data_IF_720786622588
#
_entry.id   IF_720786622588
#
_cell.length_a   1.000
_cell.length_b   1.000
_cell.length_c   1.000
_cell.angle_alpha   90.00
_cell.angle_beta   90.00
_cell.angle_gamma   90.00
#
_symmetry.space_group_name_H-M   'P 1'
#
loop_
_entity.id
_entity.type
_entity.pdbx_description
1 polymer ?
#
# COMPACT_ATOMS: atom_id res chain seq x y z
N UNK A 1 20.50 -54.41 34.73
CA UNK A 1 19.73 -53.63 34.93
C UNK A 1 20.17 -52.35 34.38
N UNK A 2 20.01 -52.23 33.26
CA UNK A 2 19.50 -52.86 32.01
C UNK A 2 17.81 -52.19 32.26
N UNK A 3 17.36 -51.20 31.64
CA UNK A 3 16.25 -50.80 31.18
C UNK A 3 16.35 -49.95 29.73
N UNK A 4 15.86 -50.42 29.12
CA UNK A 4 16.11 -49.33 27.58
C UNK A 4 14.42 -49.18 26.85
N UNK A 5 14.28 -47.78 26.23
CA UNK A 5 13.39 -47.29 26.14
C UNK A 5 12.90 -47.53 24.06
N UNK A 6 12.01 -47.94 24.02
CA UNK A 6 12.40 -48.09 22.69
C UNK A 6 12.15 -46.76 21.48
N UNK A 7 12.68 -46.10 20.60
CA UNK A 7 12.43 -45.40 19.55
C UNK A 7 11.04 -45.84 18.03
N UNK A 8 10.29 -45.93 18.70
CA UNK A 8 9.41 -46.18 17.25
C UNK A 8 10.19 -45.61 15.84
N UNK A 9 9.91 -46.19 14.57
CA UNK A 9 10.35 -45.68 13.14
C UNK A 9 8.83 -46.22 12.61
N UNK A 10 8.20 -45.49 11.56
CA UNK A 10 8.00 -45.54 10.11
C UNK A 10 8.39 -46.49 9.48
N UNK A 11 7.52 -47.87 9.21
CA UNK A 11 7.73 -48.20 7.93
C UNK A 11 7.56 -47.64 6.41
N UNK A 12 8.45 -48.22 5.32
CA UNK A 12 8.53 -47.52 4.36
C UNK A 12 7.04 -47.96 3.21
N UNK A 13 7.41 -47.00 2.35
CA UNK A 13 6.27 -46.91 1.27
C UNK A 13 6.48 -47.68 -0.02
N UNK A 14 5.45 -48.58 -0.51
CA UNK A 14 5.91 -49.56 -1.02
C UNK A 14 5.76 -48.74 -2.82
N UNK A 15 6.62 -49.09 -3.73
CA UNK A 15 6.74 -48.61 -4.84
C UNK A 15 5.43 -49.47 -5.83
N UNK A 16 4.50 -48.99 -6.04
CA UNK A 16 3.66 -50.05 -7.07
C UNK A 16 4.16 -49.32 -8.68
N UNK A 17 4.45 -49.88 -9.77
CA UNK A 17 4.71 -49.38 -10.94
C UNK A 17 4.45 -50.73 -11.69
N UNK A 18 2.98 -49.75 -12.39
CA UNK A 18 2.58 -50.90 -13.71
C UNK A 18 1.67 -49.30 -14.82
N UNK A 19 1.70 -49.08 -15.98
CA UNK A 19 2.34 -50.11 -17.05
C UNK A 19 1.33 -50.33 -18.25
N UNK A 20 1.87 -49.93 -18.91
CA UNK A 20 1.71 -48.86 -20.50
C UNK A 20 1.49 -49.46 -21.32
N UNK A 21 0.70 -50.60 -22.01
CA UNK A 21 0.50 -50.59 -23.61
C UNK A 21 -0.80 -50.99 -23.85
N UNK A 22 -1.17 -50.70 -25.52
CA UNK A 22 -2.10 -51.45 -26.69
C UNK A 22 -3.46 -51.80 -26.02
N UNK A 23 -4.54 -52.08 -26.21
CA UNK A 23 -4.77 -51.08 -27.81
C UNK A 23 -6.56 -51.83 -28.27
N UNK A 24 -6.62 -51.03 -29.13
CA UNK A 24 -8.19 -51.66 -30.34
C UNK A 24 -9.15 -51.84 -29.28
N UNK A 25 -10.65 -51.77 -30.20
CA UNK A 25 -11.02 -51.71 -31.78
C UNK A 25 -12.47 -51.24 -31.72
N UNK A 26 -12.72 -50.27 -32.57
CA UNK A 26 -14.34 -50.38 -33.62
C UNK A 26 -15.48 -49.78 -32.16
N UNK A 27 -16.20 -49.35 -32.65
CA UNK A 27 -16.80 -48.78 -33.91
C UNK A 27 -17.26 -47.38 -33.74
N UNK A 28 -17.07 -46.92 -35.52
CA UNK A 28 -17.89 -45.50 -36.26
C UNK A 28 -18.91 -45.94 -36.32
N UNK A 29 -19.90 -45.12 -36.62
CA UNK A 29 -21.07 -45.08 -36.86
C UNK A 29 -21.44 -43.50 -36.92
N UNK A 30 -21.67 -42.84 -38.29
CA UNK A 30 -21.97 -41.42 -38.15
C UNK A 30 -23.21 -40.91 -39.41
N UNK A 31 -23.90 -40.15 -39.55
CA UNK A 31 -24.60 -39.04 -39.88
C UNK A 31 -24.35 -37.76 -39.39
N UNK A 32 -23.54 -36.95 -40.16
CA UNK A 32 -24.41 -36.66 -41.50
C UNK A 32 -25.22 -34.98 -41.20
N UNK A 33 -25.02 -34.06 -41.09
CA UNK A 33 -26.34 -33.34 -41.01
C UNK A 33 -26.50 -32.01 -41.76
N UNK A 34 -27.55 -31.38 -41.92
CA UNK A 34 -27.62 -30.30 -43.46
C UNK A 34 -27.70 -28.67 -41.94
N UNK A 35 -27.53 -28.00 -42.65
CA UNK A 35 -27.66 -26.60 -42.16
C UNK A 35 -28.87 -25.93 -42.88
N UNK A 36 -29.62 -25.35 -41.50
CA UNK A 36 -31.15 -24.37 -41.97
C UNK A 36 -30.69 -22.83 -42.09
N UNK A 37 -30.98 -22.42 -42.81
CA UNK A 37 -30.34 -20.99 -43.42
C UNK A 37 -30.54 -19.99 -42.48
N UNK A 38 -30.01 -19.10 -41.83
CA UNK A 38 -30.17 -17.92 -41.33
C UNK A 38 -30.89 -16.92 -42.57
N UNK A 39 -32.36 -16.97 -42.28
CA UNK A 39 -33.30 -15.96 -42.66
C UNK A 39 -33.08 -14.71 -42.06
N UNK A 40 -32.48 -13.47 -42.75
CA UNK A 40 -31.94 -12.46 -41.96
C UNK A 40 -33.49 -11.19 -41.71
N UNK A 41 -35.06 -12.41 -40.95
CA UNK A 41 -36.16 -11.78 -40.18
C UNK A 41 -35.36 -10.46 -39.23
N UNK A 42 -35.50 -9.23 -40.14
CA UNK A 42 -35.56 -7.93 -39.26
C UNK A 42 -37.46 -8.01 -38.91
N UNK A 43 -37.81 -8.99 -38.32
CA UNK A 43 -39.11 -8.97 -37.39
C UNK A 43 -39.02 -7.87 -36.44
N UNK A 44 -39.55 -6.65 -36.62
CA UNK A 44 -39.42 -5.72 -35.47
C UNK A 44 -40.00 -6.32 -34.30
N UNK A 45 -39.09 -6.56 -33.11
CA UNK A 45 -39.93 -6.06 -31.87
C UNK A 45 -40.63 -5.17 -31.41
N UNK A 46 -41.81 -5.91 -31.13
CA UNK A 46 -43.08 -4.78 -30.89
C UNK A 46 -42.72 -4.67 -29.46
N UNK A 47 -42.37 -3.08 -29.99
CA UNK A 47 -41.96 -2.15 -28.80
C UNK A 47 -42.82 -1.90 -27.32
N UNK A 48 -44.32 -3.23 -27.10
CA UNK A 48 -44.65 -3.50 -26.07
C UNK A 48 -43.95 -4.33 -25.08
N UNK A 49 -43.09 -5.82 -25.21
CA UNK A 49 -43.00 -6.78 -25.13
C UNK A 49 -41.78 -6.37 -23.85
N UNK A 50 -40.99 -5.30 -24.25
CA UNK A 50 -39.93 -5.42 -24.02
C UNK A 50 -40.56 -4.65 -22.18
N UNK A 51 -41.60 -3.37 -22.23
CA UNK A 51 -42.02 -2.53 -21.02
C UNK A 51 -42.96 -3.51 -20.08
N UNK A 52 -43.21 -4.65 -20.71
CA UNK A 52 -43.98 -5.67 -19.45
C UNK A 52 -42.59 -6.76 -18.49
N UNK A 53 -41.40 -7.03 -19.20
CA UNK A 53 -40.76 -7.42 -17.95
C UNK A 53 -39.57 -6.39 -17.03
N UNK A 54 -39.61 -4.77 -18.00
CA UNK A 54 -39.13 -4.20 -17.00
C UNK A 54 -39.39 -3.01 -15.97
N UNK A 55 -40.91 -3.08 -16.11
CA UNK A 55 -41.53 -1.72 -15.58
C UNK A 55 -41.26 -1.62 -14.27
N UNK A 56 -41.54 -2.81 -13.46
CA UNK A 56 -41.72 -3.21 -12.41
C UNK A 56 -40.18 -4.11 -11.52
N UNK A 57 -39.83 -4.69 -12.16
CA UNK A 57 -37.89 -5.28 -12.09
C UNK A 57 -37.52 -4.19 -11.85
N UNK A 58 -37.05 -3.02 -12.40
CA UNK A 58 -35.95 -2.20 -13.05
C UNK A 58 -35.93 -1.08 -11.52
N UNK A 59 -37.36 -0.28 -10.71
CA UNK A 59 -37.60 -0.10 -9.47
C UNK A 59 -36.95 -0.92 -8.47
N UNK A 60 -37.48 -1.63 -8.36
CA UNK A 60 -37.22 -3.33 -7.18
C UNK A 60 -35.48 -3.34 -7.08
N UNK A 61 -34.69 -3.53 -7.91
CA UNK A 61 -33.71 -3.88 -7.94
C UNK A 61 -32.37 -2.54 -7.74
N UNK A 62 -33.17 -1.16 -7.66
CA UNK A 62 -32.43 0.06 -7.53
C UNK A 62 -33.19 0.52 -5.62
N UNK A 63 -34.11 -0.51 -5.05
CA UNK A 63 -34.19 -0.09 -3.31
C UNK A 63 -32.94 -0.38 -2.61
N UNK A 64 -32.57 0.64 -1.71
CA UNK A 64 -31.53 0.67 -1.03
C UNK A 64 -31.79 -0.33 -0.11
N UNK A 65 -33.18 -1.27 0.22
CA UNK A 65 -32.53 -2.65 1.02
C UNK A 65 -32.40 -3.83 -0.06
N UNK A 66 -32.80 -3.54 -1.10
CA UNK A 66 -32.42 -4.59 -2.24
C UNK A 66 -31.02 -4.64 -2.80
N UNK A 67 -30.19 -3.74 -3.00
CA UNK A 67 -28.69 -3.50 -2.67
C UNK A 67 -28.23 -3.84 -1.90
N UNK A 68 -28.21 -3.32 -0.38
CA UNK A 68 -27.73 -3.84 0.37
C UNK A 68 -27.72 -5.37 0.94
N UNK A 69 -28.85 -5.61 0.62
CA UNK A 69 -28.99 -7.24 1.25
C UNK A 69 -28.41 -7.97 0.08
N UNK A 70 -28.08 -7.77 -1.04
CA UNK A 70 -27.36 -8.23 -2.49
C UNK A 70 -25.67 -8.13 -2.41
N UNK A 71 -25.33 -7.25 -1.76
CA UNK A 71 -24.15 -7.05 -1.08
C UNK A 71 -23.74 -7.77 -0.07
N UNK A 72 -24.48 -7.87 1.30
CA UNK A 72 -24.56 -9.18 2.14
C UNK A 72 -24.40 -10.28 1.88
N UNK A 73 -25.79 -11.13 1.13
CA UNK A 73 -25.49 -12.26 0.43
C UNK A 73 -24.02 -12.84 -0.20
N UNK A 74 -23.34 -11.71 -1.03
CA UNK A 74 -21.92 -11.52 -1.62
C UNK A 74 -20.58 -11.82 -0.66
N UNK A 75 -21.23 -11.04 0.43
CA UNK A 75 -19.93 -10.78 1.54
C UNK A 75 -20.11 -12.46 2.41
N UNK A 76 -21.44 -12.65 2.83
CA UNK A 76 -21.90 -14.26 3.10
C UNK A 76 -21.19 -15.22 2.41
N UNK A 77 -21.15 -15.43 1.39
CA UNK A 77 -20.46 -16.72 0.32
C UNK A 77 -18.95 -16.44 0.28
N UNK A 78 -18.17 -15.34 0.78
CA UNK A 78 -17.14 -14.74 0.81
C UNK A 78 -16.95 -14.62 -0.78
N UNK A 79 -17.49 -14.35 -1.55
CA UNK A 79 -17.86 -13.22 -2.65
C UNK A 79 -17.12 -12.06 -2.39
N UNK A 80 -16.27 -11.47 -1.90
CA UNK A 80 -15.60 -10.35 -1.31
C UNK A 80 -16.04 -9.43 -2.06
N UNK A 81 -15.14 -9.49 -3.95
CA UNK A 81 -15.12 -8.78 -4.82
C UNK A 81 -16.35 -8.14 -5.52
N UNK A 82 -17.27 -9.21 -5.18
CA UNK A 82 -18.66 -9.01 -6.38
C UNK A 82 -19.93 -7.95 -4.71
N UNK A 83 -19.25 -8.76 -3.41
CA UNK A 83 -19.91 -7.74 -1.80
C UNK A 83 -19.61 -6.33 -2.33
N UNK A 84 -17.91 -6.04 -2.90
CA UNK A 84 -17.68 -4.70 -2.89
C UNK A 84 -18.52 -3.84 -3.77
N UNK A 85 -18.53 -4.41 -5.33
CA UNK A 85 -19.16 -3.45 -6.01
C UNK A 85 -20.94 -3.10 -6.02
N UNK A 86 -21.16 -4.31 -5.02
CA UNK A 86 -22.71 -3.79 -4.52
C UNK A 86 -22.84 -2.79 -3.88
N UNK A 87 -21.95 -2.67 -2.16
CA UNK A 87 -21.95 -1.77 -1.50
C UNK A 87 -21.28 -0.32 -1.93
N UNK A 88 -19.99 -0.30 -3.20
CA UNK A 88 -20.05 0.98 -4.00
C UNK A 88 -21.09 1.68 -4.86
N UNK A 89 -22.22 0.48 -5.60
CA UNK A 89 -23.09 0.75 -6.14
C UNK A 89 -24.73 1.59 -5.34
N UNK A 90 -24.54 0.62 -3.98
CA UNK A 90 -25.06 1.53 -3.03
C UNK A 90 -24.93 2.92 -2.45
N UNK A 91 -23.54 3.64 -2.73
CA UNK A 91 -23.03 4.26 -1.99
C UNK A 91 -23.34 5.78 -3.29
N UNK A 92 -23.05 5.38 -4.39
CA UNK A 92 -23.53 5.89 -5.55
C UNK A 92 -25.05 6.68 -5.71
N UNK A 93 -25.67 5.50 -5.44
CA UNK A 93 -27.00 5.87 -5.62
C UNK A 93 -27.87 6.98 -4.14
N UNK A 94 -27.37 6.33 -3.41
CA UNK A 94 -27.95 5.95 -2.13
C UNK A 94 -27.00 6.80 -0.66
N UNK A 95 -26.45 7.44 -0.94
CA UNK A 95 -25.35 8.44 -0.47
C UNK A 95 -25.33 8.75 0.56
N UNK A 96 -27.04 9.53 0.96
CA UNK A 96 -27.41 9.95 1.93
C UNK A 96 -28.47 8.73 3.48
N UNK A 97 -28.42 7.56 2.67
CA UNK A 97 -29.35 6.89 3.17
C UNK A 97 -28.61 6.06 4.56
N UNK A 98 -29.60 6.02 5.48
CA UNK A 98 -29.10 5.74 7.06
C UNK A 98 -28.41 4.09 6.72
N UNK A 99 -27.96 3.58 5.71
CA UNK A 99 -27.32 2.34 5.56
C UNK A 99 -25.84 2.89 4.97
N UNK A 100 -25.89 4.28 4.57
CA UNK A 100 -24.08 4.77 3.75
C UNK A 100 -23.45 4.19 4.72
N UNK A 101 -23.07 4.41 5.77
CA UNK A 101 -22.05 4.37 6.84
C UNK A 101 -21.67 2.72 6.46
N UNK A 102 -22.55 1.83 6.83
CA UNK A 102 -22.52 0.37 6.94
C UNK A 102 -22.04 0.20 5.43
N UNK A 103 -22.41 0.47 4.27
CA UNK A 103 -22.07 0.34 3.23
C UNK A 103 -20.49 0.36 2.75
N UNK A 104 -20.28 1.38 3.34
CA UNK A 104 -18.53 1.45 3.34
C UNK A 104 -17.62 0.75 4.33
N UNK A 105 -17.93 0.60 5.44
CA UNK A 105 -17.39 -0.33 6.14
C UNK A 105 -17.32 -1.41 6.02
N UNK A 106 -18.66 -2.21 5.32
CA UNK A 106 -18.18 -3.33 4.72
C UNK A 106 -17.50 -3.40 3.48
N UNK A 107 -17.23 -2.31 2.45
CA UNK A 107 -16.10 -2.33 1.75
C UNK A 107 -14.88 -2.33 2.09
N UNK A 108 -14.16 -1.70 3.15
CA UNK A 108 -13.23 -1.94 4.13
C UNK A 108 -12.77 -2.93 4.70
N UNK A 109 -13.96 -3.93 5.36
CA UNK A 109 -14.02 -5.03 5.81
C UNK A 109 -13.25 -6.34 4.63
N UNK A 110 -14.35 -5.90 3.30
CA UNK A 110 -14.39 -6.96 1.97
C UNK A 110 -12.82 -6.61 1.56
N UNK A 111 -12.29 -5.45 1.23
CA UNK A 111 -10.74 -4.93 1.16
C UNK A 111 -9.45 -6.29 2.32
N UNK A 112 -10.15 -6.02 3.20
CA UNK A 112 -9.16 -7.19 4.53
C UNK A 112 -9.64 -8.06 4.63
N UNK A 113 -10.81 -8.78 4.16
CA UNK A 113 -10.88 -10.20 4.04
C UNK A 113 -10.29 -10.45 2.57
N UNK A 114 -10.11 -9.52 1.38
CA UNK A 114 -9.43 -10.07 -0.06
C UNK A 114 -7.56 -9.85 0.58
N UNK A 115 -7.29 -9.88 1.74
CA UNK A 115 -5.76 -10.19 2.19
C UNK A 115 -5.42 -11.07 2.48
N UNK A 116 -4.49 -11.83 1.58
CA UNK A 116 -4.06 -13.33 1.57
C UNK A 116 -2.96 -13.30 2.19
N UNK A 117 -2.65 -12.60 3.79
CA UNK A 117 -1.31 -12.73 4.35
C UNK A 117 -0.31 -11.73 3.95
N UNK A 118 0.66 -12.03 5.34
CA UNK A 118 1.59 -10.46 5.10
C UNK A 118 2.76 -10.53 3.79
N UNK A 119 2.51 -11.66 3.05
CA UNK A 119 3.43 -11.59 2.46
C UNK A 119 3.66 -11.87 0.99
N UNK A 120 2.02 -11.42 0.25
CA UNK A 120 1.68 -10.93 -0.88
C UNK A 120 1.07 -9.46 -0.71
N UNK A 121 0.62 -8.90 -2.16
CA UNK A 121 0.44 -7.80 -2.82
C UNK A 121 -0.55 -6.97 -0.99
N UNK A 122 0.32 -5.88 -0.58
CA UNK A 122 -0.73 -4.63 0.16
C UNK A 122 -1.54 -4.36 -0.48
N UNK A 123 -1.71 -3.96 -1.72
CA UNK A 123 -3.07 -3.30 -2.12
C UNK A 123 -4.23 -3.35 -1.47
N UNK A 124 -5.07 -4.81 -1.02
CA UNK A 124 -6.06 -4.71 -0.76
C UNK A 124 -6.36 -4.19 0.97
N UNK A 125 -5.09 -4.01 1.82
CA UNK A 125 -4.61 -3.51 3.60
C UNK A 125 -5.18 -1.79 2.85
N UNK A 126 -4.50 -1.16 1.71
CA UNK A 126 -4.26 0.38 1.75
C UNK A 126 -5.56 0.41 0.99
N UNK A 127 -6.43 -0.49 0.40
CA UNK A 127 -7.84 0.07 -0.02
C UNK A 127 -8.88 -0.51 0.69
N UNK A 128 -8.32 -0.89 1.77
CA UNK A 128 -9.71 -0.82 2.86
C UNK A 128 -9.09 0.14 3.78
N UNK A 129 -7.97 0.67 4.55
CA UNK A 129 -7.23 1.82 4.76
C UNK A 129 -8.26 2.98 4.40
N UNK A 130 -7.83 3.70 2.91
CA UNK A 130 -8.37 4.15 2.69
C UNK A 130 -9.83 4.22 2.24
N UNK A 131 -10.60 3.17 2.73
CA UNK A 131 -12.38 3.02 2.87
C UNK A 131 -13.00 3.82 4.29
N UNK A 132 -12.07 3.01 5.27
CA UNK A 132 -11.85 3.50 6.29
C UNK A 132 -11.79 5.16 6.56
N UNK A 133 -10.76 5.55 6.72
CA UNK A 133 -10.56 7.01 6.44
C UNK A 133 -12.08 7.44 5.79
N UNK A 134 -12.28 6.84 4.24
CA UNK A 134 -13.07 7.94 3.49
C UNK A 134 -14.74 7.79 4.34
N UNK A 135 -14.74 6.42 5.16
CA UNK A 135 -16.18 6.73 5.84
C UNK A 135 -15.81 7.68 7.09
N UNK A 136 -14.98 7.56 8.11
CA UNK A 136 -14.54 8.33 9.23
C UNK A 136 -14.79 9.68 8.69
N UNK A 137 -14.43 10.52 7.92
CA UNK A 137 -14.40 11.63 6.82
C UNK A 137 -15.89 11.81 6.66
N UNK A 138 -17.00 11.12 5.93
CA UNK A 138 -17.84 11.46 5.57
C UNK A 138 -18.99 10.88 6.26
N UNK A 139 -18.64 10.62 7.08
CA UNK A 139 -19.97 10.25 8.51
C UNK A 139 -19.57 10.12 9.53
N UNK A 140 -18.96 10.87 10.00
CA UNK A 140 -18.52 11.35 11.56
C UNK A 140 -19.51 11.23 12.43
N UNK A 141 -19.19 10.49 13.70
CA UNK A 141 -20.37 9.90 14.87
C UNK A 141 -21.17 8.74 14.40
N UNK A 142 -21.06 8.28 13.52
CA UNK A 142 -21.55 7.33 13.06
C UNK A 142 -21.44 6.25 13.60
N UNK A 143 -22.11 4.87 13.79
CA UNK A 143 -21.79 3.87 14.44
C UNK A 143 -20.53 2.67 14.16
N UNK A 144 -20.33 3.36 13.22
CA UNK A 144 -19.03 2.42 12.09
C UNK A 144 -17.93 3.30 12.45
N UNK A 145 -17.66 4.54 13.01
CA UNK A 145 -16.58 5.28 12.91
C UNK A 145 -15.94 4.68 14.66
N UNK A 146 -16.52 4.38 15.24
CA UNK A 146 -15.33 3.63 16.54
C UNK A 146 -14.29 2.24 15.71
N UNK A 147 -15.39 1.52 15.40
CA UNK A 147 -15.21 0.25 14.91
C UNK A 147 -14.30 0.65 13.66
N UNK A 148 -14.25 1.41 13.02
CA UNK A 148 -13.80 1.93 11.99
C UNK A 148 -12.05 2.70 12.18
N UNK A 149 -12.01 2.84 13.25
CA UNK A 149 -10.73 3.66 14.26
C UNK A 149 -10.14 2.18 14.38
N UNK A 150 -10.27 1.15 15.24
CA UNK A 150 -10.17 0.18 15.08
C UNK A 150 -9.34 -0.79 13.79
N UNK A 151 -10.16 -0.82 12.72
CA UNK A 151 -9.79 -1.25 11.55
C UNK A 151 -8.73 -0.61 10.86
N UNK A 152 -8.65 0.57 11.17
CA UNK A 152 -7.65 1.33 10.76
C UNK A 152 -6.49 1.14 11.40
N UNK A 153 -6.32 0.65 12.73
CA UNK A 153 -4.90 0.70 13.44
C UNK A 153 -4.49 -0.76 13.18
N UNK A 154 -5.67 -1.49 12.79
CA UNK A 154 -4.91 -3.07 12.40
C UNK A 154 -4.80 -3.12 10.94
N UNK A 155 -4.76 -1.85 9.96
CA UNK A 155 -4.63 -1.92 8.96
C UNK A 155 -3.03 -1.33 8.82
N UNK A 156 -2.48 -0.08 9.81
CA UNK A 156 -1.52 0.40 10.12
C UNK A 156 -0.63 -0.94 10.33
N UNK A 157 -1.26 -1.88 10.91
CA UNK A 157 -0.25 -2.85 11.92
C UNK A 157 0.16 -3.73 10.86
N UNK A 158 -1.06 -4.20 10.09
CA UNK A 158 -0.79 -5.21 8.92
C UNK A 158 0.83 -4.69 7.61
N UNK A 159 0.17 -3.40 7.06
CA UNK A 159 1.21 -2.69 6.75
C UNK A 159 2.51 -2.42 7.25
N UNK A 160 2.87 -2.15 8.82
CA UNK A 160 3.89 -2.73 9.53
C UNK A 160 4.48 -3.49 9.42
N UNK A 161 3.93 -4.83 9.56
CA UNK A 161 4.37 -6.39 9.62
C UNK A 161 5.31 -6.40 8.33
N UNK A 162 4.34 -5.92 6.74
CA UNK A 162 4.47 -6.36 5.85
C UNK A 162 5.90 -5.57 5.50
N UNK A 163 6.27 -4.04 5.74
CA UNK A 163 7.29 -3.59 5.43
C UNK A 163 8.56 -4.53 5.89
N UNK A 164 8.20 -4.88 7.62
CA UNK A 164 9.40 -5.82 7.84
C UNK A 164 9.92 -6.88 7.29
N UNK A 165 8.90 -7.80 7.33
CA UNK A 165 9.01 -8.59 6.33
C UNK A 165 9.70 -8.47 5.09
N UNK A 166 9.39 -7.51 4.46
CA UNK A 166 9.65 -7.16 2.68
C UNK A 166 11.37 -6.97 3.23
N UNK A 167 11.65 -5.90 4.03
CA UNK A 167 12.93 -5.28 4.63
C UNK A 167 13.63 -6.56 4.80
N UNK A 168 13.67 -7.41 6.07
CA UNK A 168 14.49 -8.43 6.15
C UNK A 168 14.70 -9.93 5.08
N UNK A 169 13.97 -9.59 3.56
CA UNK A 169 13.88 -10.29 2.78
C UNK A 169 14.66 -9.70 1.93
N UNK A 170 15.01 -8.01 1.81
CA UNK A 170 15.97 -7.67 0.93
C UNK A 170 17.13 -7.91 1.75
N UNK A 171 16.91 -7.94 3.30
CA UNK A 171 18.51 -7.88 3.45
C UNK A 171 19.32 -9.22 3.47
N UNK A 172 18.25 -10.30 3.83
CA UNK A 172 18.93 -12.24 3.86
C UNK A 172 19.20 -12.06 2.88
N UNK A 173 19.03 -11.17 1.45
CA UNK A 173 19.43 -11.07 -0.21
C UNK A 173 20.76 -10.39 -0.52
N UNK A 174 21.51 -9.80 0.76
CA UNK A 174 22.31 -8.83 0.69
C UNK A 174 21.98 -7.47 -0.14
N UNK A 175 20.81 -7.31 -0.28
CA UNK A 175 20.41 -5.89 -0.89
C UNK A 175 19.72 -5.06 0.52
N UNK A 176 21.15 -4.25 0.77
CA UNK A 176 20.91 -3.94 2.51
C UNK A 176 20.42 -2.57 1.72
N UNK A 177 20.57 -1.60 1.00
CA UNK A 177 20.21 -0.27 1.11
C UNK A 177 18.38 -0.16 0.51
N UNK A 178 17.91 -1.78 -0.16
CA UNK A 178 16.74 -1.80 -0.11
C UNK A 178 16.15 -2.22 0.94
N UNK A 179 16.68 -2.93 1.84
CA UNK A 179 16.69 -3.06 3.40
C UNK A 179 16.28 -1.92 3.89
N UNK A 180 17.34 -1.40 3.90
CA UNK A 180 17.51 0.29 5.23
C UNK A 180 15.94 1.02 4.68
N UNK A 181 15.51 1.23 3.28
CA UNK A 181 14.52 1.79 2.62
C UNK A 181 13.27 1.38 3.50
N UNK A 182 12.91 0.19 3.84
CA UNK A 182 12.10 -0.69 4.09
C UNK A 182 11.97 -0.54 5.24
N UNK A 183 12.85 -0.35 6.45
CA UNK A 183 12.81 0.32 7.84
C UNK A 183 12.72 1.20 7.61
N UNK A 184 13.28 2.14 6.91
CA UNK A 184 12.71 3.40 7.11
C UNK A 184 11.72 3.49 6.76
N UNK A 185 10.63 3.31 6.29
CA UNK A 185 9.35 3.11 5.70
C UNK A 185 8.45 3.11 7.14
N UNK A 186 8.99 2.14 8.03
CA UNK A 186 8.46 1.45 9.15
C UNK A 186 8.80 3.31 10.04
N UNK A 187 9.88 3.32 10.49
CA UNK A 187 9.99 4.42 11.02
C UNK A 187 9.71 5.88 11.28
N UNK A 188 8.79 6.03 9.41
CA UNK A 188 8.40 7.00 9.35
C UNK A 188 7.19 7.46 9.63
N UNK A 189 6.34 6.01 8.93
CA UNK A 189 4.87 5.86 9.11
C UNK A 189 4.39 5.38 10.13
N UNK A 190 5.14 4.81 10.66
CA UNK A 190 4.82 3.43 12.06
C UNK A 190 5.64 3.18 13.15
N UNK A 191 6.22 4.41 13.77
CA UNK A 191 7.11 4.37 15.09
C UNK A 191 6.67 4.19 16.22
N UNK A 192 5.53 4.04 16.44
CA UNK A 192 4.80 3.76 17.55
C UNK A 192 4.00 1.72 17.19
N UNK A 193 4.30 1.23 16.45
CA UNK A 193 4.18 -0.10 16.06
C UNK A 193 4.96 -0.81 16.90
N UNK A 194 4.41 -2.38 16.93
CA UNK A 194 5.50 -3.36 17.59
C UNK A 194 6.29 -3.50 17.31
N UNK A 195 6.72 -3.92 16.00
CA UNK A 195 7.69 -3.76 14.97
C UNK A 195 8.77 -2.52 14.98
N UNK A 196 8.66 -1.62 15.35
CA UNK A 196 9.84 -0.47 15.53
C UNK A 196 10.80 -0.79 15.62
N UNK A 197 11.36 -1.24 16.90
CA UNK A 197 12.60 -1.83 17.72
C UNK A 197 12.77 -2.82 16.70
N UNK A 198 12.43 -3.64 15.86
CA UNK A 198 13.10 -4.80 15.28
C UNK A 198 13.35 -3.91 13.90
N UNK A 199 12.40 -2.80 12.72
CA UNK A 199 13.24 -2.01 12.05
C UNK A 199 14.20 -1.46 12.08
N UNK A 200 14.39 -1.09 13.26
CA UNK A 200 15.07 0.40 13.81
C UNK A 200 16.68 -0.91 13.60
N UNK A 201 16.79 -2.04 14.68
CA UNK A 201 17.81 -2.54 14.98
C UNK A 201 18.28 -2.90 13.39
N UNK A 202 17.14 -3.90 12.38
CA UNK A 202 17.85 -4.45 11.28
C UNK A 202 17.96 -2.94 10.36
N UNK A 203 17.39 -1.85 10.33
CA UNK A 203 17.93 -0.50 9.49
C UNK A 203 19.36 -0.35 9.68
N UNK A 204 19.82 -0.50 11.66
CA UNK A 204 21.17 0.03 11.74
C UNK A 204 21.99 -1.22 11.28
N UNK A 205 21.65 -2.65 11.34
CA UNK A 205 22.00 -3.57 10.67
C UNK A 205 22.86 -3.20 9.16
N UNK A 206 21.73 -2.93 8.68
CA UNK A 206 21.77 -2.96 7.05
C UNK A 206 22.99 -1.72 7.23
N UNK A 207 23.35 -0.63 7.55
CA UNK A 207 23.67 0.52 7.68
C UNK A 207 25.09 0.05 7.85
N UNK A 208 25.16 -0.70 8.99
CA UNK A 208 27.06 -1.30 8.72
C UNK A 208 27.33 -2.15 8.38
N UNK A 209 26.59 -3.50 7.38
CA UNK A 209 26.82 -3.85 5.72
C UNK A 209 26.49 -2.76 4.93
N UNK A 210 26.53 -1.70 5.06
CA UNK A 210 27.01 -0.83 3.94
C UNK A 210 28.43 -0.14 4.41
N UNK A 211 28.87 0.01 5.44
CA UNK A 211 30.24 0.56 5.75
C UNK A 211 29.99 2.07 6.21
N UNK A 212 28.59 2.47 6.16
CA UNK A 212 27.41 3.78 6.71
C UNK A 212 27.49 3.51 8.37
N UNK A 213 29.02 3.06 9.68
CA UNK A 213 29.31 3.11 10.52
C UNK A 213 28.37 4.06 11.17
N UNK A 214 28.71 5.41 11.19
CA UNK A 214 28.14 6.85 11.83
C UNK A 214 26.86 6.65 11.77
N UNK A 215 26.64 6.01 10.73
CA UNK A 215 24.30 6.22 10.48
C UNK A 215 23.98 4.87 11.17
N UNK A 216 24.81 3.59 11.76
CA UNK A 216 24.29 2.72 12.59
C UNK A 216 24.38 2.62 13.63
N UNK A 217 25.78 3.70 14.15
CA UNK A 217 25.96 4.06 15.69
C UNK A 217 24.76 5.20 16.03
N UNK A 218 24.12 5.88 15.36
CA UNK A 218 22.90 7.01 15.46
C UNK A 218 21.59 5.84 15.85
N UNK A 219 21.39 4.99 15.17
CA UNK A 219 20.46 4.22 15.13
C UNK A 219 20.45 3.12 15.87
N UNK A 220 21.64 2.78 16.59
CA UNK A 220 21.54 2.31 17.54
C UNK A 220 21.31 2.48 18.91
N UNK A 221 22.31 4.02 19.08
CA UNK A 221 22.10 5.09 20.24
C UNK A 221 20.56 4.89 20.36
N UNK A 222 19.81 5.67 19.17
CA UNK A 222 18.42 5.74 19.38
C UNK A 222 17.58 4.05 19.73
N UNK A 223 17.37 3.16 19.36
CA UNK A 223 17.55 2.11 19.60
C UNK A 223 17.42 1.69 21.45
N UNK A 224 19.06 2.11 21.98
CA UNK A 224 18.91 2.16 23.25
C UNK A 224 18.19 2.81 24.31
N UNK A 225 18.02 3.97 23.73
CA UNK A 225 17.49 5.22 24.42
C UNK A 225 15.55 4.63 24.25
N UNK A 226 15.13 4.56 22.99
CA UNK A 226 13.84 4.24 22.98
C UNK A 226 13.53 2.69 23.27
N UNK A 227 13.99 2.20 23.35
CA UNK A 227 13.78 0.47 23.27
C UNK A 227 14.33 -0.23 23.96
N UNK A 228 14.82 0.18 25.40
CA UNK A 228 15.59 -0.78 26.51
C UNK A 228 15.09 -2.28 26.50
N UNK A 229 14.11 -2.62 26.56
CA UNK A 229 13.92 -3.88 26.78
C UNK A 229 13.38 -4.71 25.64
N UNK A 230 13.85 -4.29 24.72
CA UNK A 230 13.10 -4.44 23.27
C UNK A 230 14.55 -5.89 22.57
N UNK A 231 13.54 -6.53 21.86
CA UNK A 231 13.77 -7.95 21.43
C UNK A 231 15.71 -7.97 20.93
N UNK A 232 16.02 -6.90 20.07
CA UNK A 232 17.45 -7.03 19.95
C UNK A 232 18.18 -5.57 20.65
N UNK A 233 17.45 -5.38 22.04
CA UNK A 233 18.61 -4.36 22.34
C UNK A 233 19.82 -4.98 23.08
N UNK A 234 19.96 -6.30 23.31
CA UNK A 234 21.04 -6.67 23.85
C UNK A 234 22.22 -6.89 22.34
N UNK A 235 21.48 -6.93 21.23
CA UNK A 235 22.55 -7.33 19.96
C UNK A 235 23.02 -6.28 19.68
N UNK A 236 22.03 -5.07 19.96
CA UNK A 236 22.24 -3.45 19.34
C UNK A 236 23.61 -3.09 20.01
N UNK A 237 23.25 -2.98 21.40
CA UNK A 237 24.44 -2.96 22.31
C UNK A 237 25.41 -3.53 21.95
N UNK A 238 25.69 -4.62 21.11
CA UNK A 238 27.19 -5.88 21.10
C UNK A 238 27.59 -5.28 19.88
N UNK A 239 26.72 -4.54 19.26
CA UNK A 239 27.12 -4.19 17.64
C UNK A 239 27.51 -2.76 17.81
N UNK A 240 26.75 -1.55 18.78
CA UNK A 240 27.63 -0.58 18.91
C UNK A 240 28.58 -0.48 19.98
N UNK A 241 29.34 -1.32 20.24
CA UNK A 241 30.43 -2.43 21.13
C UNK A 241 31.42 -1.94 20.26
N UNK A 242 30.86 -3.05 19.04
CA UNK A 242 31.84 -3.36 17.82
C UNK A 242 32.46 -2.33 17.41
N UNK A 243 30.97 -1.59 16.94
CA UNK A 243 31.73 -0.16 15.72
C UNK A 243 32.33 1.04 16.80
N UNK A 244 31.97 1.13 17.76
CA UNK A 244 32.59 2.19 18.70
C UNK A 244 34.12 1.52 19.46
N UNK A 245 34.80 0.54 19.00
CA UNK A 245 35.65 -0.38 19.23
C UNK A 245 36.64 0.06 18.34
N UNK A 246 36.17 -0.12 17.04
CA UNK A 246 36.31 0.44 15.54
C UNK A 246 37.00 1.69 16.10
N UNK A 247 38.36 2.31 15.51
CA UNK A 247 38.26 3.61 14.47
C UNK A 247 37.65 3.69 13.86
N UNK A 248 36.61 4.96 13.32
CA UNK A 248 35.77 5.11 12.55
C UNK A 248 36.20 4.64 11.10
N UNK A 249 35.80 4.25 10.24
CA UNK A 249 36.40 3.87 8.69
C UNK A 249 36.48 5.49 8.30
N UNK A 250 36.93 6.03 8.26
CA UNK A 250 36.80 7.64 8.20
C UNK A 250 37.05 7.86 6.30
N UNK A 251 36.67 8.76 5.86
CA UNK A 251 36.24 9.11 4.35
C UNK A 251 37.66 9.73 3.57
N UNK A 252 38.52 8.18 3.33
CA UNK A 252 39.61 7.98 3.15
C UNK A 252 39.44 8.10 1.38
N UNK A 253 39.43 9.66 1.02
CA UNK A 253 39.64 10.82 0.08
C UNK A 253 39.06 11.62 -0.28
N UNK A 254 39.18 12.63 0.26
CA UNK A 254 38.67 14.27 -0.23
C UNK A 254 39.68 15.44 0.60
N UNK A 255 40.67 15.27 0.98
CA UNK A 255 41.55 16.23 1.74
C UNK A 255 43.11 16.43 0.64
N UNK A 256 42.96 16.94 -0.35
CA UNK A 256 44.27 17.82 -0.58
C UNK A 256 44.59 19.48 0.41
N UNK A 257 45.50 19.07 1.52
CA UNK A 257 46.22 19.89 1.44
C UNK A 257 45.99 21.30 1.75
N UNK A 258 46.63 22.25 3.06
CA UNK A 258 46.11 23.92 3.27
C UNK A 258 46.76 24.47 2.38
N UNK A 259 46.77 25.68 2.57
CA UNK A 259 47.88 27.33 2.31
C UNK A 259 46.87 28.36 3.32
N UNK A 260 48.06 28.51 4.37
CA UNK A 260 48.36 30.01 5.47
C UNK A 260 47.51 31.06 5.13
N UNK A 261 46.61 31.83 5.85
CA UNK A 261 46.71 32.84 6.52
C UNK A 261 46.34 34.68 6.33
N UNK A 262 45.04 34.37 6.21
CA UNK A 262 45.04 36.05 7.27
C UNK A 262 43.72 36.58 7.54
N UNK A 263 43.11 37.20 8.80
CA UNK A 263 43.62 38.03 9.45
C UNK A 263 43.22 39.12 9.29
N UNK A 264 42.36 39.88 9.31
CA UNK A 264 41.87 41.12 10.02
C UNK A 264 40.33 41.48 10.37
N UNK A 265 40.23 41.58 11.86
CA UNK A 265 39.21 41.92 12.56
C UNK A 265 38.42 43.06 12.36
N UNK A 266 37.45 43.44 12.55
CA UNK A 266 37.06 45.03 12.81
C UNK A 266 35.14 44.89 13.07
N UNK A 267 34.70 45.31 14.03
CA UNK A 267 33.02 45.12 14.50
C UNK A 267 32.90 46.82 14.32
N UNK A 268 31.55 46.44 15.00
CA UNK A 268 30.40 48.03 15.23
C UNK A 268 30.12 48.70 14.09
N UNK A 269 29.18 49.26 14.05
CA UNK A 269 27.95 49.66 15.20
C UNK A 269 26.68 49.33 14.39
N UNK A 270 25.32 50.00 15.45
CA UNK A 270 24.29 50.34 14.73
C UNK A 270 23.51 50.69 15.90
N UNK A 271 21.92 51.03 16.37
CA UNK A 271 21.06 51.46 14.97
C UNK A 271 21.22 53.54 14.95
N UNK A 272 19.65 53.89 15.25
CA UNK A 272 18.20 53.46 14.56
C UNK A 272 18.01 54.91 13.87
N UNK A 273 16.81 55.73 13.52
CA UNK A 273 15.51 54.98 14.00
C UNK A 273 14.19 55.86 12.85
N UNK A 274 13.16 55.51 12.83
CA UNK A 274 12.68 56.54 11.81
C UNK A 274 10.93 55.59 11.39
N UNK A 275 9.67 55.46 12.44
CA UNK A 275 8.58 55.21 12.42
C UNK A 275 7.55 54.78 11.31
N UNK A 276 6.45 53.88 11.10
CA UNK A 276 5.39 53.90 9.81
C UNK A 276 4.26 54.82 10.83
N UNK A 277 3.20 55.03 9.88
CA UNK A 277 1.73 54.65 10.32
C UNK A 277 1.26 54.48 8.87
N UNK A 278 -0.16 53.70 9.09
CA UNK A 278 -0.99 54.04 8.16
C UNK A 278 -1.15 53.77 6.82
N UNK A 279 -2.74 53.47 6.16
CA UNK A 279 -3.54 52.72 6.74
C UNK A 279 -4.80 52.73 5.67
N UNK A 280 -6.02 51.73 4.85
CA UNK A 280 -6.48 51.86 5.11
C UNK A 280 -7.17 51.62 2.98
N UNK A 281 -8.01 51.48 2.44
CA UNK A 281 -8.60 51.12 1.57
C UNK A 281 -8.04 50.74 0.10
N UNK A 282 -8.88 50.25 -1.19
CA UNK A 282 -9.95 49.70 -1.18
C UNK A 282 -10.71 49.56 -2.48
N UNK A 283 -11.70 48.48 -2.34
CA UNK A 283 -12.85 48.20 -3.41
C UNK A 283 -12.06 47.56 -4.94
N UNK A 284 -12.48 46.35 -5.34
CA UNK A 284 -13.31 45.82 -6.36
C UNK A 284 -12.13 45.62 -7.55
N UNK A 285 -12.53 44.40 -8.29
CA UNK A 285 -11.63 43.78 -9.43
C UNK A 285 -12.85 44.29 -10.83
N UNK A 286 -12.38 44.30 -12.08
CA UNK A 286 -12.51 44.33 -13.07
C UNK A 286 -12.38 42.94 -14.00
N UNK A 287 -13.59 42.36 -14.50
CA UNK A 287 -13.36 40.59 -15.11
C UNK A 287 -13.72 41.32 -16.78
N UNK A 288 -13.12 40.83 -17.38
CA UNK A 288 -13.44 40.74 -19.09
C UNK A 288 -13.52 39.18 -19.23
N UNK A 289 -14.46 38.93 -20.01
CA UNK A 289 -14.88 37.59 -20.48
C UNK A 289 -13.88 36.70 -21.67
N UNK A 290 -13.99 35.56 -21.22
CA UNK A 290 -13.61 34.50 -22.31
C UNK A 290 -12.73 34.33 -23.76
N UNK A 291 -11.98 34.24 -23.51
CA UNK A 291 -12.34 33.61 -25.59
C UNK A 291 -11.21 32.01 -25.45
N UNK A 292 -11.46 31.32 -25.48
CA UNK A 292 -10.93 30.05 -25.67
C UNK A 292 -10.55 29.87 -26.91
N UNK A 293 -8.99 29.86 -27.05
CA UNK A 293 -8.15 29.15 -28.40
C UNK A 293 -7.08 28.29 -28.00
N UNK A 294 -7.24 26.69 -28.60
CA UNK A 294 -6.45 26.18 -28.87
C UNK A 294 -5.41 26.19 -29.73
N UNK A 295 -4.21 26.00 -29.60
CA UNK A 295 -3.52 26.29 -30.50
C UNK A 295 -3.17 24.54 -31.08
N UNK A 296 -3.19 23.89 -32.35
CA UNK A 296 -3.03 23.00 -32.53
C UNK A 296 -1.40 22.48 -32.75
N UNK A 297 -1.12 21.64 -32.25
CA UNK A 297 0.71 21.05 -32.17
C UNK A 297 1.14 20.64 -33.98
N UNK A 298 2.39 21.58 -34.13
CA UNK A 298 3.20 20.80 -34.85
C UNK A 298 4.63 21.65 -34.85
N UNK A 299 6.04 21.45 -34.21
CA UNK A 299 6.87 21.65 -35.34
C UNK A 299 8.13 22.52 -34.77
N UNK A 300 8.89 23.07 -34.45
CA UNK A 300 10.18 23.58 -34.06
C UNK A 300 10.72 24.81 -33.11
N UNK A 301 11.82 24.33 -32.59
CA UNK A 301 13.25 23.28 -32.99
C UNK A 301 14.19 23.91 -31.86
N UNK A 302 14.98 23.50 -31.20
CA UNK A 302 16.43 24.01 -30.57
C UNK A 302 15.89 24.74 -29.09
N UNK A 303 16.60 24.66 -27.81
CA UNK A 303 17.83 24.14 -27.88
C UNK A 303 17.45 23.68 -26.31
N UNK A 304 17.19 22.85 -25.19
CA UNK A 304 17.99 23.46 -24.16
C UNK A 304 18.71 21.90 -23.32
N UNK A 305 19.40 21.77 -22.67
CA UNK A 305 19.89 21.13 -21.44
C UNK A 305 19.50 19.54 -20.78
N UNK A 306 19.86 18.90 -21.20
CA UNK A 306 19.58 17.44 -20.67
C UNK A 306 19.81 17.91 -19.17
N UNK A 307 18.88 17.70 -18.08
CA UNK A 307 18.78 17.26 -16.68
C UNK A 307 19.06 16.09 -16.13
N UNK A 308 20.04 15.97 -15.56
CA UNK A 308 20.88 14.99 -14.23
C UNK A 308 19.66 14.57 -13.22
N UNK A 309 19.24 13.27 -13.22
CA UNK A 309 18.61 12.98 -12.16
C UNK A 309 18.43 13.77 -10.54
N UNK A 310 17.05 13.58 -10.35
CA UNK A 310 17.25 13.97 -8.99
C UNK A 310 16.01 15.47 -8.44
N UNK A 311 15.03 15.69 -9.00
CA UNK A 311 14.20 16.96 -8.61
C UNK A 311 12.59 16.53 -9.75
N UNK A 312 11.54 16.46 -9.07
CA UNK A 312 10.74 16.79 -9.88
C UNK A 312 9.58 17.88 -9.59
N UNK A 313 9.22 18.37 -11.04
CA UNK A 313 8.43 19.92 -11.10
C UNK A 313 7.32 18.94 -12.16
#
# INVERSE_FOLDING_TARGET
MAHSFPTLTPPPRLRAALGLSLAMLCLLTACSGTPKPQDTAKKALSGTDEQIFLGDSIKKNYDPHVIMKRGEAYFEKEEYTEAIVEYTHFLDLHRTHILAPYAEFRIGESQMKLTKGIQRDPGPIQKALESFERLRKSFPGSRYDGPALQKIQECHDLLAHTHLFVGEFYYRRGSYLAAAHRFEQIMKLYPDKSVAPDALYFLALSYHDLGADDWASEKLTLLAEKYPDGSYSSEGKSLLAKIGGGKPSTLLALKSEPTSSSSSSNSSAAPPSGNQPSLADGLIPSVPAASFRLPSATSLSQSFVQCRLGAWC
#
